data_IF_481764603567
#
_entry.id   IF_481764603567
#
_cell.length_a   1.000
_cell.length_b   1.000
_cell.length_c   1.000
_cell.angle_alpha   90.00
_cell.angle_beta   90.00
_cell.angle_gamma   90.00
#
_symmetry.space_group_name_H-M   'P 1'
#
loop_
_entity.id
_entity.type
_entity.pdbx_description
1 polymer ?
#
# COMPACT_ATOMS: atom_id res chain seq x y z
N UNK A 1 16.25 22.96 14.65
CA UNK A 1 16.57 21.18 15.09
C UNK A 1 15.12 21.05 15.48
N UNK A 2 14.55 19.64 15.10
CA UNK A 2 13.45 19.82 15.25
C UNK A 2 13.33 18.85 16.93
N UNK A 3 12.53 19.08 17.75
CA UNK A 3 12.19 18.66 19.03
C UNK A 3 11.87 16.96 19.28
N UNK A 4 11.25 16.46 17.79
CA UNK A 4 10.76 15.31 17.51
C UNK A 4 11.92 14.18 17.84
N UNK A 5 13.08 14.49 17.38
CA UNK A 5 14.07 13.66 17.37
C UNK A 5 14.55 12.68 18.62
N UNK A 6 14.66 13.83 19.58
CA UNK A 6 14.89 13.47 21.12
C UNK A 6 14.08 12.39 21.86
N UNK A 7 12.87 12.60 21.52
CA UNK A 7 11.83 11.40 22.05
C UNK A 7 11.99 9.94 21.42
N UNK A 8 12.28 9.79 20.00
CA UNK A 8 11.95 8.56 19.19
C UNK A 8 13.29 7.96 20.10
N UNK A 9 14.69 8.50 19.96
CA UNK A 9 15.71 7.94 20.82
C UNK A 9 15.42 7.24 21.96
N UNK A 10 14.63 7.87 23.15
CA UNK A 10 14.21 7.52 24.17
C UNK A 10 12.94 6.52 24.43
N UNK A 11 12.24 6.61 23.09
CA UNK A 11 11.40 5.11 23.37
C UNK A 11 11.69 3.96 22.62
N UNK A 12 12.70 4.36 21.65
CA UNK A 12 13.59 2.51 21.55
C UNK A 12 14.31 2.77 22.28
N UNK A 13 14.62 3.75 23.16
CA UNK A 13 15.75 3.22 24.49
C UNK A 13 14.99 1.86 25.10
N UNK A 14 13.71 2.50 25.42
CA UNK A 14 12.50 2.26 26.32
C UNK A 14 11.69 0.65 26.03
N UNK A 15 12.45 0.32 24.64
CA UNK A 15 11.72 -0.89 23.91
C UNK A 15 12.72 -1.96 24.11
N UNK A 16 14.29 -1.33 24.04
CA UNK A 16 15.10 -1.87 24.36
C UNK A 16 15.39 -3.00 25.79
N UNK A 17 14.88 -2.17 26.68
CA UNK A 17 14.63 -2.90 28.52
C UNK A 17 13.44 -3.56 27.95
N UNK A 18 12.45 -3.79 27.60
CA UNK A 18 12.03 -4.87 27.67
C UNK A 18 11.61 -6.28 26.99
N UNK A 19 13.00 -6.39 25.91
CA UNK A 19 12.78 -7.26 24.88
C UNK A 19 14.03 -8.68 25.25
N UNK A 20 13.69 -10.05 25.28
CA UNK A 20 14.63 -10.97 25.72
C UNK A 20 14.97 -11.65 24.15
N UNK A 21 16.51 -11.65 23.92
CA UNK A 21 17.10 -12.10 22.39
C UNK A 21 16.40 -13.22 22.73
N UNK A 22 16.11 -13.80 21.19
CA UNK A 22 15.67 -15.05 20.76
C UNK A 22 16.91 -15.88 20.05
N UNK A 23 17.54 -17.13 20.23
CA UNK A 23 18.28 -17.74 19.64
C UNK A 23 18.42 -17.45 17.85
N UNK A 24 19.85 -17.68 17.61
CA UNK A 24 20.11 -17.35 16.04
C UNK A 24 19.97 -18.96 15.19
N UNK A 25 19.36 -17.88 14.36
CA UNK A 25 19.05 -19.00 12.70
C UNK A 25 19.58 -20.43 12.78
N UNK A 26 18.10 -20.72 11.92
CA UNK A 26 17.97 -22.53 11.17
C UNK A 26 18.45 -21.32 9.29
N UNK A 27 19.10 -21.75 8.35
CA UNK A 27 18.63 -21.58 7.48
C UNK A 27 17.59 -22.05 6.86
N UNK A 28 17.53 -20.94 5.60
CA UNK A 28 16.08 -21.20 4.64
C UNK A 28 15.93 -22.70 4.27
N UNK A 29 14.95 -23.30 4.45
CA UNK A 29 14.55 -25.00 3.93
C UNK A 29 14.35 -24.58 2.46
N UNK A 30 14.93 -24.97 1.62
CA UNK A 30 14.69 -24.86 0.23
C UNK A 30 12.71 -25.76 -0.54
N UNK A 31 12.03 -24.67 -0.31
CA UNK A 31 10.72 -25.66 -0.99
C UNK A 31 9.77 -25.02 0.02
N UNK A 32 9.61 -24.20 0.98
CA UNK A 32 8.23 -23.30 1.21
C UNK A 32 9.33 -21.68 1.26
N UNK A 33 7.99 -20.79 1.14
CA UNK A 33 8.10 -19.85 0.66
C UNK A 33 8.39 -19.52 2.07
N UNK A 34 8.83 -18.04 2.18
CA UNK A 34 9.48 -17.26 3.85
C UNK A 34 7.82 -16.85 4.35
N UNK A 35 7.71 -17.01 5.68
CA UNK A 35 6.91 -16.77 6.27
C UNK A 35 6.68 -14.97 6.68
N UNK A 36 5.61 -14.46 5.60
CA UNK A 36 5.99 -13.34 5.73
C UNK A 36 5.14 -12.15 6.23
N UNK A 37 5.46 -11.09 6.72
CA UNK A 37 4.40 -10.40 7.57
C UNK A 37 4.80 -9.26 6.70
N UNK A 38 3.47 -8.75 6.17
CA UNK A 38 3.20 -7.32 5.56
C UNK A 38 2.75 -6.39 6.69
N UNK A 39 3.12 -4.95 6.14
CA UNK A 39 2.94 -3.93 7.79
C UNK A 39 3.02 -2.61 7.01
N UNK A 40 1.64 -2.10 7.56
CA UNK A 40 1.87 -0.55 7.21
C UNK A 40 2.14 -0.04 8.69
N UNK A 41 2.93 0.54 9.69
CA UNK A 41 3.30 0.27 10.75
C UNK A 41 2.45 1.06 11.34
N UNK A 42 2.85 0.99 12.85
CA UNK A 42 2.02 1.95 13.40
C UNK A 42 3.05 3.58 13.83
N UNK A 43 2.33 4.29 13.81
CA UNK A 43 2.96 5.77 14.53
C UNK A 43 3.55 5.78 16.03
N UNK A 44 4.95 6.55 15.86
CA UNK A 44 5.47 6.74 17.11
C UNK A 44 4.84 8.12 17.59
N UNK A 45 4.23 8.94 17.37
CA UNK A 45 3.76 10.30 17.54
C UNK A 45 2.31 10.94 17.44
N UNK A 46 1.40 9.58 16.97
CA UNK A 46 -0.29 9.95 16.93
C UNK A 46 0.00 10.03 15.44
N UNK A 47 1.17 10.10 14.77
CA UNK A 47 1.25 10.23 13.18
C UNK A 47 1.39 8.41 12.42
N UNK A 48 0.05 9.20 11.58
CA UNK A 48 -0.16 8.07 10.55
C UNK A 48 0.24 8.65 9.44
N UNK A 49 1.70 8.31 9.05
CA UNK A 49 1.79 8.40 7.59
C UNK A 49 1.87 6.89 6.59
N UNK A 50 1.18 6.03 7.22
CA UNK A 50 0.99 4.92 6.77
C UNK A 50 0.44 4.73 4.79
N UNK A 51 0.59 3.39 4.36
CA UNK A 51 0.22 2.52 3.32
C UNK A 51 -0.68 3.61 2.41
N UNK A 52 -1.25 3.76 2.75
CA UNK A 52 -2.60 4.48 1.53
C UNK A 52 -3.16 6.08 2.87
N UNK A 53 -2.35 6.13 4.00
CA UNK A 53 -2.89 7.59 4.43
C UNK A 53 -2.36 8.72 3.55
N UNK A 54 -3.13 9.79 2.93
CA UNK A 54 -2.63 11.06 2.75
C UNK A 54 -1.98 11.74 3.40
N UNK A 55 -2.84 11.96 4.89
CA UNK A 55 -2.89 13.11 5.68
C UNK A 55 -2.25 11.83 6.90
N UNK A 56 -1.77 13.59 7.48
CA UNK A 56 -1.54 12.75 8.95
C UNK A 56 -2.18 12.88 9.75
N UNK A 57 -2.76 11.49 10.75
CA UNK A 57 -3.65 11.32 12.14
C UNK A 57 -3.76 11.81 12.90
N UNK A 58 -3.30 12.58 13.20
CA UNK A 58 -3.28 13.96 14.72
C UNK A 58 -4.37 15.12 14.32
N UNK A 59 -5.21 14.32 14.36
CA UNK A 59 -6.44 15.40 14.08
C UNK A 59 -7.32 15.26 14.93
N UNK A 60 -8.50 15.87 15.25
CA UNK A 60 -9.46 15.32 15.94
C UNK A 60 -10.57 14.42 15.70
N UNK A 61 -10.46 13.64 14.29
CA UNK A 61 -10.93 12.94 13.78
C UNK A 61 -9.77 12.03 12.91
N UNK A 62 -10.05 10.72 13.49
CA UNK A 62 -9.34 9.45 13.02
C UNK A 62 -10.12 9.39 11.76
N UNK A 63 -8.65 9.62 10.75
CA UNK A 63 -8.99 9.05 9.00
C UNK A 63 -8.09 8.17 8.60
N UNK A 64 -8.40 6.92 8.60
CA UNK A 64 -7.72 5.72 8.03
C UNK A 64 -8.09 5.18 6.60
N UNK A 65 -6.95 5.42 5.92
CA UNK A 65 -7.11 4.46 4.33
C UNK A 65 -6.62 2.79 4.43
N UNK A 66 -7.39 2.51 3.66
CA UNK A 66 -6.83 0.84 3.45
C UNK A 66 -5.38 0.64 2.68
N UNK A 67 -4.41 -0.39 3.56
CA UNK A 67 -3.52 -0.55 2.89
C UNK A 67 -3.39 -1.58 1.59
N UNK A 68 -3.34 -1.01 0.62
CA UNK A 68 -3.95 -1.75 -0.53
C UNK A 68 -3.31 -2.13 -1.37
N UNK A 69 -1.89 -1.56 -1.43
CA UNK A 69 -0.65 -2.12 -2.21
C UNK A 69 0.12 -2.86 -1.48
N UNK A 70 -0.29 -3.35 -0.05
CA UNK A 70 0.37 -4.20 0.80
C UNK A 70 -0.45 -5.31 0.94
N UNK A 71 -1.81 -5.32 0.21
CA UNK A 71 -2.61 -6.47 0.42
C UNK A 71 -2.49 -7.56 -0.97
N UNK A 72 -2.44 -6.74 -1.97
CA UNK A 72 -2.09 -7.66 -3.25
C UNK A 72 -1.14 -8.91 -2.74
N UNK A 73 0.22 -8.02 -2.26
CA UNK A 73 1.64 -9.70 -2.73
C UNK A 73 1.07 -10.38 -1.17
N UNK A 74 0.16 -9.47 0.02
CA UNK A 74 -0.15 -10.82 1.07
C UNK A 74 -0.99 -11.71 0.24
N UNK A 75 -2.00 -11.70 -0.56
CA UNK A 75 -2.78 -12.43 -1.26
C UNK A 75 -1.98 -13.67 -2.03
N UNK A 76 -1.21 -13.02 -2.72
CA UNK A 76 -0.40 -14.03 -3.11
C UNK A 76 0.95 -14.61 -2.55
N UNK A 77 0.97 -14.72 -1.52
CA UNK A 77 2.18 -15.62 -0.48
C UNK A 77 1.25 -16.44 0.49
N UNK A 78 1.46 -17.92 0.08
CA UNK A 78 0.49 -18.68 1.29
C UNK A 78 1.19 -18.56 2.98
N UNK A 79 0.70 -18.34 3.76
CA UNK A 79 1.28 -18.10 5.25
C UNK A 79 1.58 -16.95 5.59
N UNK A 80 1.45 -15.41 4.43
CA UNK A 80 1.60 -14.47 4.69
C UNK A 80 0.33 -13.28 6.27
N UNK A 81 0.49 -12.85 6.54
CA UNK A 81 -0.01 -11.94 7.32
C UNK A 81 -0.46 -10.39 6.93
N UNK A 82 -1.23 -9.64 6.77
CA UNK A 82 -1.32 -8.44 6.67
C UNK A 82 -1.33 -7.65 8.04
N UNK A 83 -0.80 -6.70 8.50
CA UNK A 83 -1.05 -6.31 9.66
C UNK A 83 -1.25 -4.75 9.33
N UNK A 84 -2.32 -3.96 9.46
CA UNK A 84 -2.20 -2.28 9.34
C UNK A 84 -2.50 -1.73 10.74
N UNK A 85 -1.37 -1.33 11.55
CA UNK A 85 -1.47 -1.30 12.62
C UNK A 85 -2.07 -0.07 13.27
N UNK A 86 -2.05 1.40 12.19
CA UNK A 86 -3.20 2.50 12.65
C UNK A 86 -4.43 2.50 13.49
N UNK A 87 -5.43 1.67 12.50
CA UNK A 87 -6.61 2.00 12.55
C UNK A 87 -6.41 0.81 13.43
N UNK A 88 -5.64 -0.04 14.24
CA UNK A 88 -6.15 -1.42 14.72
C UNK A 88 -5.38 -1.45 16.09
N UNK A 89 -4.67 0.04 16.29
CA UNK A 89 -4.18 0.77 17.37
C UNK A 89 -2.89 -1.02 17.94
N UNK A 90 -2.88 -0.92 16.95
CA UNK A 90 -1.87 -2.24 17.33
C UNK A 90 -0.02 -1.21 17.86
N UNK A 91 0.69 -1.56 18.86
CA UNK A 91 1.77 -0.79 19.07
C UNK A 91 2.66 -1.39 18.60
N UNK A 92 3.78 -0.49 18.64
CA UNK A 92 4.86 -1.77 18.01
C UNK A 92 6.01 -2.62 19.08
N UNK A 93 5.23 -2.79 20.30
CA UNK A 93 5.44 -4.01 21.03
C UNK A 93 4.78 -5.17 20.31
N UNK A 94 3.87 -5.06 20.27
CA UNK A 94 2.69 -6.11 19.78
C UNK A 94 3.33 -6.29 18.54
N UNK A 95 3.79 -5.49 17.50
CA UNK A 95 3.98 -5.79 16.10
C UNK A 95 5.35 -6.58 16.42
N UNK A 96 6.27 -6.52 17.42
CA UNK A 96 7.58 -7.02 17.46
C UNK A 96 7.34 -8.49 18.02
N UNK A 97 6.39 -8.67 18.63
CA UNK A 97 5.69 -9.54 19.19
C UNK A 97 5.41 -10.32 18.18
N UNK A 98 4.87 -10.30 17.64
CA UNK A 98 4.21 -10.87 16.50
C UNK A 98 4.96 -11.49 15.63
N UNK A 99 6.50 -10.97 15.12
CA UNK A 99 7.35 -11.29 14.73
C UNK A 99 8.18 -12.27 14.84
N UNK A 100 8.32 -12.81 15.97
CA UNK A 100 8.92 -14.09 16.57
C UNK A 100 8.23 -15.20 15.41
N UNK A 101 7.03 -15.02 14.99
CA UNK A 101 6.81 -16.06 13.99
C UNK A 101 6.90 -15.86 12.62
N UNK A 102 7.89 -15.26 12.06
CA UNK A 102 8.02 -14.49 10.71
C UNK A 102 9.68 -14.55 10.47
N UNK A 103 9.56 -15.34 9.21
CA UNK A 103 11.05 -14.88 8.57
C UNK A 103 11.28 -13.91 7.71
N UNK A 104 10.42 -12.69 7.58
CA UNK A 104 10.52 -11.95 6.15
C UNK A 104 9.27 -10.76 6.74
N UNK A 105 9.86 -9.78 7.06
CA UNK A 105 9.13 -8.34 7.10
C UNK A 105 9.02 -7.67 6.03
N UNK A 106 7.84 -7.08 5.17
CA UNK A 106 8.07 -6.47 4.42
C UNK A 106 7.11 -5.25 5.35
N UNK A 107 7.42 -3.96 5.07
CA UNK A 107 7.25 -2.86 5.46
C UNK A 107 7.02 -1.72 4.91
N UNK A 108 5.79 -0.93 4.64
CA UNK A 108 5.39 -0.39 4.15
C UNK A 108 5.76 1.55 4.61
N UNK A 109 6.78 2.26 3.95
CA UNK A 109 7.39 3.31 4.78
C UNK A 109 6.92 4.65 3.57
N UNK A 110 6.86 5.90 4.21
CA UNK A 110 5.99 7.28 3.60
C UNK A 110 7.91 7.85 4.20
N UNK A 111 7.63 8.97 3.25
CA UNK A 111 8.15 10.10 3.55
C UNK A 111 8.09 10.51 5.02
N UNK A 112 7.24 11.39 5.85
CA UNK A 112 6.80 11.71 7.01
C UNK A 112 7.34 10.27 7.97
N UNK A 113 7.18 8.93 7.64
CA UNK A 113 7.07 8.27 8.80
C UNK A 113 9.02 7.60 8.46
N UNK A 114 9.56 8.13 7.62
CA UNK A 114 10.91 6.98 7.79
C UNK A 114 11.74 7.21 8.70
N UNK A 115 12.06 8.09 9.73
CA UNK A 115 12.64 8.34 10.74
C UNK A 115 12.40 6.86 11.71
N UNK A 116 11.01 6.82 11.98
CA UNK A 116 10.86 6.00 12.83
C UNK A 116 10.74 4.78 11.98
N UNK A 117 10.43 4.27 11.11
CA UNK A 117 10.44 3.28 10.45
C UNK A 117 11.74 2.64 10.52
N UNK A 118 12.67 3.48 9.92
CA UNK A 118 14.17 3.45 10.10
C UNK A 118 14.21 2.58 11.47
N UNK A 119 14.61 3.20 12.29
CA UNK A 119 14.59 3.29 14.11
C UNK A 119 13.77 1.79 14.30
N UNK A 120 12.73 1.63 13.42
CA UNK A 120 12.00 0.56 14.39
C UNK A 120 12.69 -1.09 13.36
N UNK A 121 13.39 -0.48 12.30
CA UNK A 121 13.58 -1.93 11.16
C UNK A 121 14.90 -2.40 12.27
N UNK A 122 15.53 -1.01 12.56
CA UNK A 122 17.12 -1.46 13.25
C UNK A 122 17.08 -2.53 14.33
N UNK A 123 15.77 -2.13 15.76
CA UNK A 123 15.49 -2.59 16.71
C UNK A 123 14.81 -4.09 16.52
N UNK A 124 14.33 -4.17 15.35
CA UNK A 124 13.90 -5.45 14.97
C UNK A 124 14.85 -6.64 14.66
N UNK A 125 15.89 -5.71 13.87
CA UNK A 125 16.98 -6.60 13.55
C UNK A 125 18.24 -7.02 14.48
N UNK A 126 18.04 -6.27 15.38
CA UNK A 126 18.65 -6.48 16.70
C UNK A 126 18.08 -7.20 17.79
N UNK A 127 16.69 -7.24 17.68
CA UNK A 127 15.72 -8.40 18.44
C UNK A 127 15.74 -9.77 17.82
N UNK A 128 15.74 -9.79 16.35
CA UNK A 128 15.79 -10.81 15.35
C UNK A 128 16.74 -10.93 14.79
N UNK A 129 17.74 -10.96 14.73
CA UNK A 129 19.12 -11.14 13.60
C UNK A 129 18.46 -11.88 12.31
N UNK A 130 18.10 -12.78 12.53
CA UNK A 130 18.09 -13.71 11.50
C UNK A 130 16.40 -12.97 10.46
N UNK A 131 15.96 -12.25 11.10
CA UNK A 131 14.81 -11.56 10.52
C UNK A 131 14.95 -11.09 8.93
N UNK A 132 14.40 -11.28 7.90
CA UNK A 132 14.52 -10.94 6.85
C UNK A 132 13.70 -9.61 6.69
N UNK A 133 14.18 -8.13 6.12
CA UNK A 133 13.45 -6.37 6.18
C UNK A 133 13.66 -6.32 4.82
N UNK A 134 12.64 -6.11 4.32
CA UNK A 134 12.33 -5.03 3.26
C UNK A 134 11.57 -3.89 2.98
N UNK A 135 11.81 -2.85 2.60
CA UNK A 135 10.90 -1.34 2.81
C UNK A 135 10.54 -1.43 0.84
N UNK A 136 9.06 -1.09 1.16
CA UNK A 136 8.80 -0.52 -0.02
C UNK A 136 7.88 0.77 0.22
N UNK A 137 7.96 1.75 -0.82
CA UNK A 137 7.41 3.02 -0.63
C UNK A 137 7.53 4.20 -1.40
N UNK A 138 7.08 5.18 -1.56
CA UNK A 138 7.52 6.32 -1.99
C UNK A 138 8.89 6.73 -1.96
N UNK A 139 9.84 6.98 -0.56
CA UNK A 139 10.88 7.65 -0.42
C UNK A 139 12.24 6.24 -0.86
N UNK A 140 11.77 4.71 -1.05
CA UNK A 140 13.14 3.82 -1.56
C UNK A 140 12.50 3.84 -2.64
N UNK A 141 11.63 4.39 -3.38
CA UNK A 141 11.43 4.45 -4.84
C UNK A 141 12.08 5.55 -5.25
N UNK A 142 12.06 6.61 -4.92
CA UNK A 142 12.84 7.97 -5.77
C UNK A 142 14.50 7.87 -5.02
N UNK A 143 14.58 7.57 -3.61
CA UNK A 143 15.63 7.91 -3.04
C UNK A 143 16.56 6.57 -2.67
N UNK A 144 16.86 5.57 -3.43
CA UNK A 144 16.97 3.84 -2.90
C UNK A 144 18.73 3.99 -2.28
N UNK A 145 19.39 4.81 -2.63
CA UNK A 145 20.75 4.79 -2.46
C UNK A 145 21.01 5.65 -0.93
N UNK A 146 20.02 6.69 -0.62
CA UNK A 146 19.61 7.17 0.89
C UNK A 146 19.22 5.79 1.75
N UNK A 147 18.35 4.88 1.00
CA UNK A 147 17.87 4.74 2.12
C UNK A 147 18.46 3.35 2.49
N UNK A 148 18.53 2.69 1.76
CA UNK A 148 19.98 1.48 1.94
C UNK A 148 21.41 2.32 2.86
N UNK A 149 21.64 3.40 2.49
CA UNK A 149 22.99 4.00 3.28
C UNK A 149 22.26 4.47 4.82
N UNK A 150 21.28 4.82 5.05
CA UNK A 150 20.62 5.28 6.41
C UNK A 150 20.34 4.38 7.41
N UNK A 151 19.44 3.21 6.67
CA UNK A 151 18.81 1.71 7.50
C UNK A 151 19.94 0.89 7.02
N UNK A 152 20.59 0.43 8.23
CA UNK A 152 21.43 -0.88 8.03
C UNK A 152 21.02 -1.99 7.89
N UNK A 153 19.59 -2.03 8.79
CA UNK A 153 19.01 -3.03 8.79
C UNK A 153 18.16 -3.81 7.79
N UNK A 154 18.29 -2.98 6.63
CA UNK A 154 17.08 -3.46 5.25
C UNK A 154 18.38 -4.68 5.05
N UNK A 155 17.80 -5.66 4.04
CA UNK A 155 18.22 -6.69 3.15
C UNK A 155 17.99 -6.45 1.89
N UNK A 156 17.36 -5.41 1.89
CA UNK A 156 16.85 -5.11 0.61
C UNK A 156 15.40 -3.63 0.39
N UNK A 157 15.59 -2.86 -0.70
CA UNK A 157 14.29 -2.49 -1.14
C UNK A 157 14.07 -2.83 -2.27
N UNK A 158 12.12 -2.58 -2.82
CA UNK A 158 11.49 -2.71 -3.48
C UNK A 158 11.24 -1.53 -4.54
N UNK A 159 11.66 -1.00 -5.56
CA UNK A 159 11.50 0.30 -6.34
C UNK A 159 10.00 -0.11 -7.54
N UNK A 160 8.98 0.93 -7.10
CA UNK A 160 7.91 0.56 -8.29
C UNK A 160 7.13 -0.31 -7.63
N UNK A 161 6.34 -0.49 -8.47
CA UNK A 161 5.15 -2.07 -7.88
C UNK A 161 6.29 -2.96 -7.68
N UNK A 162 6.01 -3.68 -6.57
CA UNK A 162 6.82 -4.64 -5.91
C UNK A 162 6.24 -5.69 -5.22
N UNK A 163 4.94 -6.21 -5.70
CA UNK A 163 4.47 -7.56 -5.47
C UNK A 163 5.37 -8.67 -6.29
N UNK A 164 5.42 -8.90 -7.47
CA UNK A 164 6.30 -9.79 -7.91
C UNK A 164 7.74 -10.05 -7.06
N UNK A 165 8.29 -8.79 -6.91
CA UNK A 165 10.07 -8.80 -6.37
C UNK A 165 9.83 -9.44 -5.19
N UNK A 166 8.68 -9.13 -4.39
CA UNK A 166 8.63 -9.92 -2.96
C UNK A 166 8.37 -11.16 -2.96
N UNK A 167 7.14 -11.74 -3.60
CA UNK A 167 7.18 -12.84 -4.40
C UNK A 167 8.33 -13.94 -4.89
N UNK A 168 8.80 -13.38 -5.30
CA UNK A 168 10.22 -13.98 -6.41
C UNK A 168 11.23 -14.03 -5.01
N UNK A 169 11.37 -13.23 -3.82
CA UNK A 169 12.61 -13.53 -2.67
C UNK A 169 11.67 -14.22 -1.71
N UNK A 170 10.32 -14.28 -1.47
CA UNK A 170 10.05 -15.03 -0.36
C UNK A 170 10.09 -17.00 -0.92
N UNK A 171 10.11 -17.02 -2.15
CA UNK A 171 10.26 -18.11 -2.68
C UNK A 171 11.71 -18.54 -2.69
N UNK A 172 12.67 -17.51 -2.38
CA UNK A 172 14.23 -18.46 -2.42
C UNK A 172 14.56 -18.13 -3.12
N UNK A 173 14.37 -16.77 -4.76
CA UNK A 173 14.84 -16.03 -5.63
C UNK A 173 16.40 -15.72 -5.03
N UNK A 174 17.52 -15.75 -5.40
CA UNK A 174 18.47 -14.71 -5.42
C UNK A 174 18.41 -13.32 -5.64
N UNK A 175 18.78 -12.42 -4.86
CA UNK A 175 18.61 -10.87 -4.81
C UNK A 175 19.14 -10.11 -6.29
N UNK A 176 20.11 -10.88 -6.34
CA UNK A 176 20.64 -10.51 -7.97
C UNK A 176 19.90 -10.71 -8.93
N UNK A 177 19.32 -11.87 -9.17
CA UNK A 177 18.02 -12.24 -10.06
C UNK A 177 16.51 -11.49 -10.06
N UNK A 178 16.42 -11.09 -9.34
CA UNK A 178 14.95 -10.15 -8.81
C UNK A 178 14.90 -8.53 -9.20
N UNK A 179 14.44 -8.56 -10.71
CA UNK A 179 13.75 -6.95 -10.96
C UNK A 179 13.44 -6.40 -10.22
N UNK A 180 13.71 -4.93 -10.13
CA UNK A 180 12.66 -3.75 -9.28
C UNK A 180 13.49 -3.68 -8.03
N UNK A 181 14.61 -4.04 -7.91
CA UNK A 181 15.13 -4.10 -6.05
C UNK A 181 16.53 -3.38 -6.15
N UNK A 182 16.56 -2.89 -4.60
CA UNK A 182 18.07 -2.10 -4.77
C UNK A 182 18.36 -2.86 -3.39
N UNK A 183 19.98 -3.59 -3.44
CA UNK A 183 20.12 -3.97 -2.04
C UNK A 183 21.88 -3.55 -1.67
N UNK A 184 22.21 -4.27 -0.89
CA UNK A 184 23.65 -4.01 -0.36
C UNK A 184 24.26 -5.36 -1.00
N UNK A 185 25.32 -5.49 -1.17
CA UNK A 185 26.10 -7.07 -1.93
C UNK A 185 26.73 -7.20 -0.55
N UNK A 186 27.55 -8.28 -0.26
CA UNK A 186 28.48 -8.65 0.71
C UNK A 186 29.72 -7.90 0.80
N UNK A 187 30.26 -6.79 -0.07
CA UNK A 187 31.17 -5.67 0.12
C UNK A 187 30.83 -4.79 0.64
N UNK A 188 28.91 -4.58 1.07
CA UNK A 188 28.35 -3.33 1.25
C UNK A 188 28.15 -2.42 0.24
N UNK A 189 28.57 -2.61 -1.00
CA UNK A 189 28.11 -1.72 -2.31
C UNK A 189 26.87 -2.23 -3.09
N UNK A 190 26.02 -0.90 -2.97
CA UNK A 190 24.77 -1.18 -3.56
C UNK A 190 24.96 -1.26 -5.17
N UNK A 191 23.78 -2.57 -4.85
CA UNK A 191 23.67 -2.73 -6.28
C UNK A 191 22.03 -2.62 -6.70
N UNK A 192 21.97 -2.22 -8.36
CA UNK A 192 20.52 -1.77 -8.58
C UNK A 192 20.48 -3.08 -9.33
N UNK A 193 19.10 -3.74 -9.42
CA UNK A 193 18.66 -4.56 -10.79
C UNK A 193 18.52 -3.75 -11.11
N UNK A 194 17.96 -3.85 -12.76
CA UNK A 194 16.90 -3.46 -14.01
C UNK A 194 15.58 -3.51 -13.47
N UNK A 195 14.75 -2.55 -13.29
CA UNK A 195 13.20 -2.36 -13.40
C UNK A 195 12.43 -3.15 -13.66
N UNK A 196 11.46 -3.36 -12.89
CA UNK A 196 11.14 -4.83 -13.17
C UNK A 196 10.22 -3.50 -14.05
N UNK A 197 9.34 -4.37 -15.68
CA UNK A 197 8.41 -4.06 -16.21
C UNK A 197 6.79 -3.88 -15.41
N UNK A 198 6.11 -3.16 -15.52
CA UNK A 198 4.64 -2.75 -14.88
C UNK A 198 3.87 -4.10 -15.00
N UNK A 199 3.11 -4.21 -14.60
CA UNK A 199 2.11 -5.27 -14.12
C UNK A 199 0.94 -5.44 -15.21
N UNK A 200 0.87 -6.29 -15.86
CA UNK A 200 0.11 -6.10 -17.18
C UNK A 200 -1.21 -6.29 -16.74
N UNK A 201 -2.42 -5.90 -17.41
CA UNK A 201 -3.86 -6.08 -17.79
C UNK A 201 -4.54 -7.51 -17.03
N UNK A 202 -3.68 -8.16 -18.34
CA UNK A 202 -3.50 -9.73 -17.44
C UNK A 202 -3.42 -10.16 -16.35
N UNK A 203 -2.74 -9.55 -15.77
CA UNK A 203 -1.95 -9.83 -14.67
C UNK A 203 -2.72 -9.54 -13.40
N UNK A 204 -3.14 -8.38 -13.85
CA UNK A 204 -3.69 -8.05 -12.69
C UNK A 204 -5.44 -8.43 -12.76
N UNK A 205 -6.03 -9.26 -13.41
CA UNK A 205 -6.99 -9.81 -13.28
C UNK A 205 -6.97 -11.02 -12.82
N UNK A 206 -5.66 -12.14 -13.01
CA UNK A 206 -4.95 -13.03 -12.09
C UNK A 206 -4.64 -12.50 -10.63
N UNK A 207 -4.76 -11.44 -10.18
CA UNK A 207 -4.16 -11.38 -8.44
C UNK A 207 -5.30 -11.27 -7.74
N UNK A 208 -5.17 -11.66 -6.09
CA UNK A 208 -6.02 -11.91 -5.61
C UNK A 208 -7.41 -10.78 -4.92
N UNK A 209 -7.97 -10.42 -5.04
CA UNK A 209 -9.17 -9.69 -4.63
C UNK A 209 -8.67 -9.07 -3.48
N UNK A 210 -8.52 -8.05 -3.23
CA UNK A 210 -8.15 -6.57 -2.34
C UNK A 210 -9.16 -7.13 -0.67
N UNK A 211 -10.54 -7.09 -1.16
CA UNK A 211 -11.34 -7.78 -0.44
C UNK A 211 -11.09 -8.86 0.25
N UNK A 212 -10.91 -9.81 0.14
CA UNK A 212 -10.82 -11.42 0.46
C UNK A 212 -9.59 -11.55 1.82
N UNK A 213 -8.63 -10.46 1.50
CA UNK A 213 -7.12 -10.43 2.25
C UNK A 213 -8.01 -9.36 3.34
N UNK A 214 -8.77 -8.09 3.02
CA UNK A 214 -9.32 -7.75 4.21
C UNK A 214 -9.97 -8.24 5.22
N UNK A 215 -11.00 -9.56 4.64
CA UNK A 215 -11.62 -10.27 4.93
C UNK A 215 -10.89 -11.22 5.93
N UNK A 216 -9.75 -11.67 5.67
CA UNK A 216 -8.69 -12.46 6.25
C UNK A 216 -8.38 -11.74 7.32
N UNK A 217 -7.78 -10.72 7.38
CA UNK A 217 -6.32 -10.03 8.36
C UNK A 217 -6.67 -9.05 8.74
N UNK A 218 -8.26 -8.01 8.40
CA UNK A 218 -8.60 -6.85 9.00
C UNK A 218 -9.82 -6.48 9.28
N UNK A 219 -10.38 -5.70 10.35
CA UNK A 219 -11.28 -5.62 10.78
C UNK A 219 -12.17 -4.12 10.11
N UNK A 220 -12.54 -3.81 8.98
CA UNK A 220 -13.23 -3.20 8.21
C UNK A 220 -14.08 -2.27 9.15
N UNK A 221 -14.66 -2.02 10.01
CA UNK A 221 -15.37 -1.20 11.36
C UNK A 221 -14.59 0.27 11.20
N UNK A 222 -12.76 -0.16 11.67
CA UNK A 222 -11.67 0.30 12.00
C UNK A 222 -11.65 1.59 11.15
N UNK A 223 -11.90 1.20 9.71
CA UNK A 223 -11.28 2.35 8.69
C UNK A 223 -12.49 3.37 8.71
N UNK A 224 -12.20 4.66 8.93
CA UNK A 224 -13.21 5.78 8.36
C UNK A 224 -12.15 6.78 7.34
N UNK A 225 -13.26 7.76 6.49
CA UNK A 225 -12.73 8.86 6.30
C UNK A 225 -13.65 9.72 6.02
N UNK A 226 -14.18 10.51 6.53
CA UNK A 226 -15.17 11.87 6.78
C UNK A 226 -16.09 12.20 5.65
N UNK A 227 -16.04 11.98 4.52
CA UNK A 227 -16.59 12.34 3.01
C UNK A 227 -17.26 10.62 2.74
N UNK A 228 -16.70 9.40 3.49
CA UNK A 228 -17.43 8.12 3.36
C UNK A 228 -18.56 8.06 3.90
N UNK A 229 -18.98 6.63 3.67
CA UNK A 229 -20.31 6.69 4.55
C UNK A 229 -19.55 5.28 5.30
N UNK A 230 -20.08 4.88 6.44
CA UNK A 230 -18.95 4.33 7.10
C UNK A 230 -19.53 2.96 7.73
N UNK A 231 -19.51 1.53 7.83
CA UNK A 231 -18.20 1.20 7.40
C UNK A 231 -17.70 1.42 5.92
N UNK A 232 -17.07 1.62 5.41
CA UNK A 232 -16.42 1.58 3.99
C UNK A 232 -15.51 0.57 3.44
N UNK A 233 -15.35 0.09 2.36
CA UNK A 233 -14.18 -0.66 1.67
C UNK A 233 -13.35 -0.18 -0.01
N UNK A 234 -11.90 0.03 0.43
CA UNK A 234 -11.15 0.86 -0.98
C UNK A 234 -10.41 -0.59 -1.34
N UNK A 235 -10.92 -0.21 -2.80
CA UNK A 235 -10.16 -0.98 -3.62
C UNK A 235 -9.37 -0.23 -5.07
N UNK A 236 -8.74 -1.38 -5.72
CA UNK A 236 -7.74 -0.62 -7.21
C UNK A 236 -9.00 -1.29 -8.34
N UNK A 237 -9.40 -0.41 -9.22
CA UNK A 237 -9.75 -1.14 -10.63
C UNK A 237 -8.89 -1.01 -11.91
N UNK A 238 -8.24 -0.19 -10.91
CA UNK A 238 -6.91 0.14 -12.50
C UNK A 238 -5.45 0.76 -11.78
N UNK A 239 -4.49 0.62 -12.34
CA UNK A 239 -3.29 0.81 -11.78
C UNK A 239 -2.45 1.96 -12.77
N UNK A 240 -1.93 2.78 -12.60
CA UNK A 240 -1.53 4.29 -13.37
C UNK A 240 -2.48 5.10 -13.81
N UNK A 241 -1.81 6.62 -14.08
CA UNK A 241 -2.97 7.55 -14.50
C UNK A 241 -1.96 8.32 -15.81
N UNK A 242 -2.66 8.11 -17.08
CA UNK A 242 -1.99 8.69 -18.27
C UNK A 242 -1.78 10.62 -17.63
N UNK A 243 -2.71 10.66 -17.30
CA UNK A 243 -1.96 12.14 -16.75
C UNK A 243 -0.85 13.04 -16.00
N UNK A 244 0.15 13.48 -16.64
CA UNK A 244 1.17 14.23 -16.04
C UNK A 244 1.29 15.27 -15.19
N UNK A 245 0.57 15.53 -14.61
CA UNK A 245 0.32 16.61 -13.41
C UNK A 245 1.48 16.67 -12.34
N UNK A 246 2.37 17.30 -12.40
CA UNK A 246 3.75 17.59 -12.23
C UNK A 246 3.94 17.42 -10.26
N UNK A 247 2.61 17.34 -9.87
CA UNK A 247 2.68 17.63 -8.44
C UNK A 247 2.56 16.19 -7.56
N UNK A 248 2.09 15.24 -8.90
CA UNK A 248 1.80 13.78 -8.27
C UNK A 248 2.46 12.49 -7.98
N UNK A 249 2.33 12.14 -6.10
CA UNK A 249 3.32 11.64 -6.21
C UNK A 249 3.17 9.94 -7.20
N UNK A 250 1.97 9.58 -7.27
CA UNK A 250 1.77 8.06 -7.79
C UNK A 250 2.40 7.65 -8.80
N UNK A 251 2.19 7.84 -9.80
CA UNK A 251 2.79 7.63 -11.18
C UNK A 251 4.14 7.77 -11.08
N UNK A 252 4.93 8.57 -10.44
CA UNK A 252 5.91 9.09 -10.47
C UNK A 252 6.96 7.97 -9.45
N UNK A 253 6.23 7.32 -8.35
CA UNK A 253 6.79 6.53 -7.10
C UNK A 253 6.71 4.99 -7.88
N UNK A 254 5.28 4.47 -8.18
CA UNK A 254 4.81 3.52 -7.95
C UNK A 254 4.12 3.12 -10.03
N UNK A 255 2.82 3.82 -9.78
CA UNK A 255 1.98 2.79 -11.01
C UNK A 255 2.30 3.30 -12.50
N UNK A 256 2.70 4.43 -12.65
CA UNK A 256 3.70 4.95 -13.54
C UNK A 256 2.53 5.48 -14.92
N UNK A 257 2.87 6.05 -15.65
CA UNK A 257 1.77 7.02 -16.64
C UNK A 257 0.84 5.85 -17.55
N UNK A 258 1.15 4.57 -17.44
CA UNK A 258 0.56 3.40 -18.39
C UNK A 258 -0.40 3.40 -17.66
N UNK A 259 -1.94 3.46 -18.31
CA UNK A 259 -3.12 2.84 -17.83
C UNK A 259 -3.10 1.64 -18.01
N UNK A 260 -3.39 1.22 -17.04
CA UNK A 260 -3.67 -0.64 -17.21
C UNK A 260 -4.97 -1.13 -16.31
N UNK A 261 -5.86 -1.71 -16.55
CA UNK A 261 -6.84 -2.08 -16.13
C UNK A 261 -7.36 -3.13 -15.67
N UNK A 262 -7.95 -3.82 -14.62
CA UNK A 262 -8.88 -5.19 -14.26
C UNK A 262 -10.01 -4.96 -15.28
N UNK A 263 -10.26 -6.31 -16.09
CA UNK A 263 -11.80 -6.14 -16.82
C UNK A 263 -13.09 -5.81 -15.75
N UNK A 264 -13.96 -5.42 -16.76
CA UNK A 264 -15.16 -5.19 -15.73
C UNK A 264 -15.70 -6.09 -14.96
N UNK A 265 -15.40 -7.59 -15.92
CA UNK A 265 -16.30 -8.83 -15.66
C UNK A 265 -15.33 -8.96 -14.01
N UNK A 266 -14.23 -9.01 -13.84
CA UNK A 266 -13.43 -9.72 -12.92
C UNK A 266 -13.47 -8.43 -11.28
N UNK A 267 -14.04 -6.74 -11.74
CA UNK A 267 -14.20 -6.22 -10.50
C UNK A 267 -15.41 -6.27 -10.28
N UNK A 268 -16.70 -6.61 -11.17
CA UNK A 268 -17.64 -6.97 -10.76
C UNK A 268 -18.25 -8.11 -10.00
N UNK A 269 -17.04 -9.26 -10.17
CA UNK A 269 -17.07 -10.45 -9.44
C UNK A 269 -16.63 -10.34 -7.98
N UNK A 270 -16.00 -9.73 -7.61
CA UNK A 270 -15.31 -8.56 -6.64
C UNK A 270 -16.29 -8.45 -5.85
N UNK A 271 -16.97 -7.25 -6.45
CA UNK A 271 -18.14 -6.30 -5.93
C UNK A 271 -19.36 -7.17 -5.45
N UNK A 272 -19.34 -8.30 -6.01
CA UNK A 272 -20.73 -9.53 -5.68
C UNK A 272 -20.26 -9.97 -4.42
N UNK A 273 -18.80 -10.70 -4.41
CA UNK A 273 -18.38 -11.21 -3.97
C UNK A 273 -18.27 -10.31 -1.92
N UNK A 274 -17.66 -9.14 -2.45
CA UNK A 274 -17.08 -8.29 -1.14
C UNK A 274 -19.22 -7.55 -0.36
N UNK A 275 -19.94 -7.47 -1.22
CA UNK A 275 -21.25 -7.28 -0.74
C UNK A 275 -21.38 -8.20 0.43
N UNK A 276 -20.93 -10.01 -0.01
CA UNK A 276 -21.49 -11.03 0.91
C UNK A 276 -20.72 -11.04 1.99
N UNK A 277 -19.75 -10.94 1.35
CA UNK A 277 -18.08 -10.98 2.83
C UNK A 277 -18.46 -9.29 3.77
N UNK A 278 -18.90 -8.59 3.60
CA UNK A 278 -18.93 -7.24 4.18
C UNK A 278 -20.64 -6.88 4.36
N UNK A 279 -21.62 -7.79 4.96
CA UNK A 279 -22.69 -6.90 4.58
C UNK A 279 -23.15 -5.61 5.70
N UNK A 280 -22.45 -5.29 6.35
CA UNK A 280 -22.29 -4.44 7.31
C UNK A 280 -21.87 -2.72 6.21
N UNK A 281 -21.24 -2.88 5.30
CA UNK A 281 -20.34 -1.85 4.26
C UNK A 281 -21.66 -0.95 3.85
N UNK A 282 -21.46 0.50 3.89
CA UNK A 282 -22.32 1.22 3.61
C UNK A 282 -21.55 1.36 2.27
N UNK A 283 -20.46 1.70 1.62
CA UNK A 283 -19.78 2.11 0.68
C UNK A 283 -18.75 1.51 0.61
N UNK A 284 -19.11 1.37 -1.48
CA UNK A 284 -17.31 1.06 -1.76
C UNK A 284 -16.44 2.19 -2.26
N UNK A 285 -15.38 2.04 -2.20
CA UNK A 285 -14.47 3.23 -2.73
C UNK A 285 -13.62 3.07 -3.75
N UNK A 286 -13.64 2.96 -4.87
CA UNK A 286 -12.53 2.90 -6.29
C UNK A 286 -11.85 3.74 -5.70
N UNK A 287 -10.59 3.27 -5.55
CA UNK A 287 -9.41 4.64 -4.99
C UNK A 287 -7.96 4.79 -6.43
N UNK A 288 -8.69 4.20 -7.26
CA UNK A 288 -8.10 4.45 -8.61
C UNK A 288 -7.28 5.84 -8.45
N UNK A 289 -6.37 6.10 -9.18
CA UNK A 289 -5.96 7.42 -9.11
C UNK A 289 -6.79 8.35 -9.91
N UNK A 290 -7.42 7.78 -11.13
CA UNK A 290 -8.92 8.01 -12.06
C UNK A 290 -9.55 7.46 -12.29
N UNK A 291 -10.54 7.22 -11.62
CA UNK A 291 -11.73 5.66 -12.33
C UNK A 291 -12.49 6.18 -13.75
N UNK A 292 -12.45 7.33 -13.85
CA UNK A 292 -13.39 7.03 -14.93
C UNK A 292 -12.52 7.65 -16.46
N UNK A 293 -11.75 7.57 -17.10
CA UNK A 293 -10.67 7.47 -18.11
C UNK A 293 -10.93 7.37 -19.46
N UNK A 294 -11.73 6.21 -19.50
CA UNK A 294 -12.31 5.39 -20.63
C UNK A 294 -13.81 5.70 -20.54
N UNK A 295 -14.72 6.27 -21.78
CA UNK A 295 -16.27 6.29 -21.04
C UNK A 295 -16.78 4.73 -21.36
N UNK A 296 -16.56 4.20 -22.78
CA UNK A 296 -16.76 2.81 -22.41
C UNK A 296 -16.58 1.95 -21.37
N UNK A 297 -15.16 1.41 -21.32
CA UNK A 297 -15.88 0.77 -19.83
C UNK A 297 -15.84 1.46 -18.32
N UNK A 298 -16.28 2.68 -18.27
CA UNK A 298 -16.83 2.68 -17.25
C UNK A 298 -18.87 2.92 -17.59
N UNK A 299 -18.93 2.80 -18.34
CA UNK A 299 -20.50 2.61 -18.58
C UNK A 299 -20.49 1.11 -18.57
N UNK A 300 -20.05 0.43 -19.06
CA UNK A 300 -20.03 -0.94 -19.21
C UNK A 300 -19.62 -1.92 -17.77
N UNK A 301 -19.00 -0.91 -16.94
CA UNK A 301 -18.42 -1.67 -15.28
C UNK A 301 -20.06 -1.14 -14.86
N UNK A 302 -20.16 0.14 -15.03
CA UNK A 302 -21.77 0.65 -14.25
C UNK A 302 -23.06 -0.38 -14.54
N UNK A 303 -23.04 -0.69 -15.94
CA UNK A 303 -24.34 -2.08 -16.77
C UNK A 303 -23.66 -3.14 -15.26
N UNK A 304 -22.75 -3.77 -15.20
CA UNK A 304 -22.52 -4.52 -13.82
C UNK A 304 -23.00 -4.33 -12.59
N UNK A 305 -22.29 -3.02 -12.40
CA UNK A 305 -22.66 -2.72 -10.83
C UNK A 305 -23.79 -2.81 -10.40
N UNK A 306 -24.68 -2.22 -11.44
CA UNK A 306 -26.18 -1.65 -11.41
C UNK A 306 -27.12 -2.88 -10.36
N UNK A 307 -26.74 -3.71 -11.16
CA UNK A 307 -28.06 -5.01 -10.46
C UNK A 307 -27.25 -5.27 -8.86
N UNK A 308 -25.95 -4.99 -8.76
CA UNK A 308 -25.55 -5.37 -7.54
C UNK A 308 -26.04 -4.22 -6.48
N UNK A 309 -26.89 -3.49 -6.39
CA UNK A 309 -27.45 -2.49 -6.05
C UNK A 309 -26.88 -1.65 -4.95
N UNK A 310 -25.51 -1.55 -5.10
CA UNK A 310 -24.23 -0.93 -4.43
C UNK A 310 -24.51 0.42 -4.28
N UNK A 311 -23.91 1.00 -3.08
CA UNK A 311 -23.36 2.26 -2.61
C UNK A 311 -21.90 2.33 -3.07
N UNK A 312 -21.53 3.50 -4.07
CA UNK A 312 -20.22 3.58 -4.04
C UNK A 312 -19.99 4.56 -4.66
N UNK A 313 -18.39 5.41 -4.54
CA UNK A 313 -17.82 6.46 -4.82
C UNK A 313 -16.18 6.67 -5.38
N UNK A 314 -15.39 7.26 -6.33
CA UNK A 314 -14.57 7.16 -6.63
C UNK A 314 -13.73 8.63 -7.16
N UNK A 315 -12.97 8.64 -7.23
CA UNK A 315 -11.50 9.24 -7.59
C UNK A 315 -12.05 9.49 -9.06
N UNK A 316 -12.57 11.17 -9.59
CA UNK A 316 -12.48 11.54 -10.77
C UNK A 316 -11.96 12.82 -11.17
N UNK A 317 -11.66 12.74 -12.44
CA UNK A 317 -11.28 14.12 -13.20
C UNK A 317 -12.61 15.01 -13.75
N UNK A 318 -12.78 16.23 -14.00
CA UNK A 318 -13.66 17.63 -14.13
C UNK A 318 -14.09 17.12 -15.57
N UNK A 319 -13.43 16.62 -15.91
CA UNK A 319 -13.69 16.33 -18.15
C UNK A 319 -14.69 15.26 -18.24
N UNK A 320 -15.39 14.55 -17.33
CA UNK A 320 -16.38 13.68 -16.95
C UNK A 320 -17.63 13.95 -18.06
N UNK A 321 -18.18 13.14 -19.33
CA UNK A 321 -19.09 14.08 -19.93
C UNK A 321 -20.59 13.57 -19.24
N UNK A 322 -21.68 13.92 -19.61
CA UNK A 322 -23.27 13.66 -18.96
C UNK A 322 -23.05 12.25 -18.83
N UNK A 323 -23.09 11.99 -20.22
CA UNK A 323 -23.83 10.02 -20.22
C UNK A 323 -23.02 9.08 -19.32
N UNK A 324 -21.79 9.22 -19.38
CA UNK A 324 -20.95 8.95 -17.97
C UNK A 324 -21.06 9.25 -16.46
N UNK A 325 -21.59 10.22 -16.39
CA UNK A 325 -21.93 10.83 -14.79
C UNK A 325 -23.42 10.51 -14.76
N UNK A 326 -24.05 10.19 -15.34
CA UNK A 326 -25.51 9.84 -15.49
C UNK A 326 -25.42 8.19 -15.76
N UNK A 327 -25.00 7.17 -15.98
CA UNK A 327 -24.13 5.87 -16.21
C UNK A 327 -23.81 5.56 -14.99
N UNK A 328 -23.16 6.60 -14.17
CA UNK A 328 -22.45 5.93 -12.83
C UNK A 328 -23.57 6.43 -11.80
N UNK A 329 -24.13 7.79 -11.92
CA UNK A 329 -25.39 7.69 -10.85
C UNK A 329 -26.43 6.59 -10.62
N UNK A 330 -27.00 6.02 -12.09
CA UNK A 330 -28.15 5.01 -12.21
C UNK A 330 -26.90 3.82 -11.37
N UNK A 331 -25.86 3.64 -11.57
CA UNK A 331 -25.18 2.53 -11.15
C UNK A 331 -24.62 2.63 -9.07
N UNK A 332 -25.24 3.63 -8.48
CA UNK A 332 -25.49 3.89 -7.40
C UNK A 332 -24.16 4.76 -7.35
N UNK A 333 -23.38 5.43 -8.17
CA UNK A 333 -22.45 6.36 -7.57
C UNK A 333 -22.99 7.48 -6.53
N UNK A 334 -22.46 7.93 -5.32
CA UNK A 334 -23.02 8.87 -4.30
C UNK A 334 -22.45 9.71 -4.77
N UNK A 335 -20.80 9.65 -4.40
CA UNK A 335 -19.58 10.68 -5.15
C UNK A 335 -18.61 10.78 -5.89
N UNK A 336 -18.17 11.97 -6.16
CA UNK A 336 -16.78 11.85 -7.01
C UNK A 336 -16.06 12.86 -6.22
N UNK A 337 -14.49 12.47 -5.79
CA UNK A 337 -13.62 12.94 -5.66
C UNK A 337 -13.05 13.74 -6.27
N UNK A 338 -12.66 15.09 -6.99
CA UNK A 338 -12.59 15.38 -8.18
C UNK A 338 -11.46 16.06 -7.94
N UNK A 339 -10.37 16.06 -8.28
CA UNK A 339 -9.27 17.04 -7.96
C UNK A 339 -9.41 18.43 -8.96
N UNK A 340 -9.96 19.88 -8.26
CA UNK A 340 -9.83 21.14 -9.11
C UNK A 340 -8.42 21.72 -9.23
N UNK A 341 -7.68 21.60 -8.01
CA UNK A 341 -6.53 21.90 -8.04
C UNK A 341 -6.06 23.80 -8.04
N UNK A 342 -6.76 24.06 -8.87
CA UNK A 342 -6.66 25.59 -9.05
C UNK A 342 -8.47 25.96 -9.90
N UNK A 343 -8.16 27.33 -10.12
CA UNK A 343 -9.57 28.20 -10.77
C UNK A 343 -8.82 29.08 -12.35
N UNK A 344 -7.30 29.18 -11.71
CA UNK A 344 -6.54 30.18 -12.95
C UNK A 344 -6.01 28.47 -13.86
N UNK A 345 -6.66 29.15 -15.29
CA UNK A 345 -6.01 28.38 -16.36
C UNK A 345 -4.72 28.27 -16.67
N UNK A 346 -3.97 28.98 -16.19
CA UNK A 346 -2.44 29.08 -16.39
C UNK A 346 -2.02 28.52 -15.30
N UNK A 347 -2.14 28.61 -14.09
CA UNK A 347 -1.54 27.22 -13.47
C UNK A 347 -2.35 26.67 -13.67
N UNK A 348 -2.88 25.49 -13.61
CA UNK A 348 -3.40 24.47 -14.06
C UNK A 348 -2.24 23.85 -15.41
N UNK A 349 -2.24 24.88 -16.54
CA UNK A 349 -1.41 24.68 -17.55
C UNK A 349 -0.03 24.47 -17.41
N UNK A 350 0.56 24.83 -16.07
CA UNK A 350 1.88 24.70 -15.75
C UNK A 350 1.87 23.64 -15.11
N UNK A 351 0.57 23.55 -14.29
CA UNK A 351 0.82 22.25 -13.38
C UNK A 351 0.78 20.71 -14.25
N UNK A 352 0.40 20.83 -15.48
CA UNK A 352 -0.25 19.82 -16.55
C UNK A 352 -1.90 19.07 -15.86
N UNK A 353 -2.30 19.99 -15.37
CA UNK A 353 -4.12 19.55 -14.85
C UNK A 353 -5.01 19.28 -16.03
#
# INVERSE_FOLDING_TARGET
MYPVLVDISAKIQKSRQSLEPLPRGETLKAGKPLKTLFLNPPSFEKFDGGASSRWPATREIESYWYPVWLTYPAGMLEGSRLVDAPPHHISWHEVIALLKDYEFLVLFTSTVGWDGDQGMAELIKETYPAIKIAFVGPPVSTSPDRALNECTALDFICRREFDFSIIEYANGKPLNEILGISYKDSNGIIQHNPDRAQISPEQLDEMPWATEIYHRDLDVTKYSVPFLLQPFVSLYTTRGCPAQCTFCLWPQTFSGHAWRKRSTDDVAAEMKQAKELFPQVKEFFFDDDTFNIQKARTIELCEKLKPLGLTWSCNSRVTTDYDTLKAMKEAGCRLLIVGFESGDPQILKNIKK
#
